data_IF_360805333360
#
_entry.id   IF_360805333360
#
_cell.length_a   1.000
_cell.length_b   1.000
_cell.length_c   1.000
_cell.angle_alpha   90.00
_cell.angle_beta   90.00
_cell.angle_gamma   90.00
#
_symmetry.space_group_name_H-M   'P 1'
#
loop_
_entity.id
_entity.type
_entity.pdbx_description
1 polymer ?
#
# COMPACT_ATOMS: atom_id res chain seq x y z
N UNK A 1 -23.10 -15.00 6.43
CA UNK A 1 -21.51 -14.13 7.08
C UNK A 1 -21.80 -13.00 6.42
N UNK A 2 -21.82 -12.03 7.02
CA UNK A 2 -22.08 -10.27 6.58
C UNK A 2 -21.00 -10.56 5.33
N UNK A 3 -21.52 -9.50 4.25
CA UNK A 3 -20.96 -9.48 2.80
C UNK A 3 -20.01 -8.10 3.43
N UNK A 4 -18.65 -8.16 3.06
CA UNK A 4 -17.40 -7.21 3.07
C UNK A 4 -17.41 -7.28 2.19
N UNK A 5 -16.73 -5.78 1.93
CA UNK A 5 -16.49 -5.38 0.63
C UNK A 5 -14.58 -5.66 0.40
N UNK A 6 -13.85 -5.60 -0.39
CA UNK A 6 -12.35 -5.71 -0.37
C UNK A 6 -12.04 -4.51 0.11
N UNK A 7 -12.48 -3.49 0.03
CA UNK A 7 -12.16 -2.13 0.44
C UNK A 7 -12.24 -2.19 1.69
N UNK A 8 -13.43 -2.82 2.73
CA UNK A 8 -13.44 -2.95 4.16
C UNK A 8 -12.71 -4.07 4.78
N UNK A 9 -12.08 -5.07 4.17
CA UNK A 9 -11.72 -6.33 4.24
C UNK A 9 -9.89 -5.76 4.52
N UNK A 10 -9.72 -5.02 3.88
CA UNK A 10 -8.02 -4.37 3.79
C UNK A 10 -8.70 -3.44 5.06
N UNK A 11 -8.88 -2.22 5.13
CA UNK A 11 -9.51 -1.71 6.29
C UNK A 11 -9.07 -2.57 7.78
N UNK A 12 -9.98 -3.53 7.50
CA UNK A 12 -10.09 -4.15 8.81
C UNK A 12 -8.73 -4.99 8.93
N UNK A 13 -7.93 -5.33 8.22
CA UNK A 13 -6.35 -5.71 7.96
C UNK A 13 -5.23 -4.33 8.52
N UNK A 14 -5.39 -3.66 8.14
CA UNK A 14 -4.57 -2.57 8.41
C UNK A 14 -4.77 -2.03 9.97
N UNK A 15 -6.00 -1.89 10.09
CA UNK A 15 -6.99 -1.68 11.52
C UNK A 15 -5.83 -2.93 12.57
N UNK A 16 -5.93 -3.94 12.44
CA UNK A 16 -5.57 -5.12 13.14
C UNK A 16 -3.96 -5.17 13.46
N UNK A 17 -3.56 -5.03 11.87
CA UNK A 17 -1.73 -4.90 12.33
C UNK A 17 -1.20 -3.45 12.48
N UNK A 18 -1.85 -2.27 12.86
CA UNK A 18 -1.10 -0.98 13.35
C UNK A 18 -1.41 -1.45 14.75
N UNK A 19 -2.89 -1.73 15.15
CA UNK A 19 -2.85 -1.88 16.60
C UNK A 19 -2.23 -3.69 17.31
N UNK A 20 -1.39 -4.33 16.39
CA UNK A 20 -0.73 -5.23 17.03
C UNK A 20 0.51 -5.02 17.01
N UNK A 21 1.32 -3.94 15.90
CA UNK A 21 3.15 -3.59 16.12
C UNK A 21 3.15 -2.27 15.72
N UNK A 22 3.77 -1.56 16.55
CA UNK A 22 3.71 0.06 16.41
C UNK A 22 4.87 0.02 15.39
N UNK A 23 5.30 -0.36 14.75
CA UNK A 23 6.02 -0.18 13.56
C UNK A 23 5.46 -0.20 12.16
N UNK A 24 4.11 -0.60 12.28
CA UNK A 24 3.29 -0.72 11.15
C UNK A 24 2.64 0.98 11.01
N UNK A 25 3.53 1.61 9.85
CA UNK A 25 3.24 2.63 9.53
C UNK A 25 2.23 3.19 8.09
N UNK A 26 1.42 3.86 7.65
CA UNK A 26 0.78 4.02 6.61
C UNK A 26 1.01 5.34 5.85
N UNK A 27 1.67 5.22 4.52
CA UNK A 27 2.11 6.56 4.09
C UNK A 27 1.57 6.57 2.63
N UNK A 28 1.50 7.79 1.91
CA UNK A 28 0.66 7.93 0.45
C UNK A 28 -0.24 9.27 0.19
N UNK A 29 -0.38 9.26 -0.78
CA UNK A 29 -1.36 10.48 -0.99
C UNK A 29 -2.78 10.28 -0.39
N UNK A 30 -2.90 11.42 0.24
CA UNK A 30 -4.71 11.45 0.60
C UNK A 30 -4.63 10.38 1.59
N UNK A 31 -4.30 9.80 2.13
CA UNK A 31 -4.28 8.02 2.84
C UNK A 31 -4.56 9.15 4.36
N UNK A 32 -4.63 10.36 5.03
CA UNK A 32 -4.95 10.55 5.99
C UNK A 32 -6.56 11.08 6.18
N UNK A 33 -6.79 11.80 4.76
CA UNK A 33 -7.86 12.34 4.55
C UNK A 33 -8.98 12.76 3.34
N UNK A 34 -7.93 12.67 2.07
CA UNK A 34 -8.27 12.43 1.09
C UNK A 34 -8.58 14.15 0.44
N UNK A 35 -8.42 14.55 -0.55
CA UNK A 35 -7.88 15.48 -1.72
C UNK A 35 -8.97 16.41 -1.23
N UNK A 36 -8.86 17.95 -0.48
CA UNK A 36 -9.72 19.03 -0.50
C UNK A 36 -10.96 18.98 0.56
N UNK A 37 -11.03 17.95 1.25
CA UNK A 37 -11.57 18.26 2.70
C UNK A 37 -11.17 18.83 4.09
N UNK A 38 -12.27 19.54 4.36
CA UNK A 38 -11.99 20.50 5.69
C UNK A 38 -11.03 19.32 6.51
N UNK A 39 -10.74 20.03 7.85
CA UNK A 39 -9.84 19.10 9.03
C UNK A 39 -10.82 18.03 9.58
N UNK A 40 -12.22 18.31 10.00
CA UNK A 40 -13.03 17.38 9.90
C UNK A 40 -13.24 16.24 9.20
N UNK A 41 -13.43 16.54 7.50
CA UNK A 41 -13.85 15.85 6.81
C UNK A 41 -12.88 14.77 6.52
N UNK A 42 -11.48 14.96 6.43
CA UNK A 42 -10.19 14.57 6.65
C UNK A 42 -10.02 12.94 7.29
N UNK A 43 -10.58 13.30 8.44
CA UNK A 43 -10.57 12.41 9.73
C UNK A 43 -11.34 11.42 9.47
N UNK A 44 -12.37 11.50 8.54
CA UNK A 44 -13.43 10.77 8.28
C UNK A 44 -13.44 9.70 6.93
N UNK A 45 -12.55 10.43 5.87
CA UNK A 45 -12.83 10.12 4.48
C UNK A 45 -11.63 8.73 4.22
N UNK A 46 -10.80 8.94 4.70
CA UNK A 46 -10.01 7.20 4.74
C UNK A 46 -9.33 7.07 3.30
N UNK A 47 -8.68 8.23 2.70
CA UNK A 47 -8.22 8.11 1.11
C UNK A 47 -9.03 8.04 0.27
N UNK A 48 -9.12 8.23 -0.98
CA UNK A 48 -9.69 8.23 -2.19
C UNK A 48 -10.68 7.46 -2.02
N UNK A 49 -10.32 5.94 -1.66
CA UNK A 49 -11.00 4.85 -2.20
C UNK A 49 -11.86 4.64 -0.60
N UNK A 50 -11.52 5.26 0.71
CA UNK A 50 -12.01 5.00 1.91
C UNK A 50 -10.92 3.62 2.59
N UNK A 51 -9.58 3.24 2.20
CA UNK A 51 -9.11 2.05 2.69
C UNK A 51 -8.61 2.07 3.92
N UNK A 52 -8.64 3.59 4.22
CA UNK A 52 -7.31 3.81 4.95
C UNK A 52 -8.39 4.84 6.41
N UNK A 53 -9.70 4.17 5.81
CA UNK A 53 -10.80 5.24 6.92
C UNK A 53 -10.43 4.69 8.53
N UNK A 54 -10.54 5.90 9.42
CA UNK A 54 -10.25 5.60 10.74
C UNK A 54 -9.03 5.14 11.39
N UNK A 55 -7.79 5.11 10.60
CA UNK A 55 -6.74 5.14 11.16
C UNK A 55 -5.51 6.02 11.65
N UNK A 56 -6.05 7.66 10.83
CA UNK A 56 -5.39 8.56 11.19
C UNK A 56 -6.17 9.05 13.04
N UNK A 57 -7.39 9.42 13.07
CA UNK A 57 -7.82 9.70 14.20
C UNK A 57 -7.60 8.77 15.31
N UNK A 58 -6.63 7.82 15.04
CA UNK A 58 -6.51 6.28 16.18
C UNK A 58 -4.98 6.17 16.18
N UNK A 59 -4.37 6.31 15.20
CA UNK A 59 -2.92 6.02 15.26
C UNK A 59 -2.06 7.47 15.09
N UNK A 60 -2.59 8.28 14.49
CA UNK A 60 -1.75 9.52 14.87
C UNK A 60 -0.87 9.57 13.55
N UNK A 61 -0.76 11.42 12.94
CA UNK A 61 -0.23 11.67 11.81
C UNK A 61 1.38 11.28 11.95
N UNK A 62 1.90 10.61 12.93
CA UNK A 62 3.22 9.92 12.67
C UNK A 62 3.23 8.55 11.97
N UNK A 63 2.41 7.96 12.36
CA UNK A 63 2.06 6.66 11.80
C UNK A 63 1.01 6.33 10.65
N UNK A 64 0.16 7.69 10.36
CA UNK A 64 -0.41 7.81 8.85
C UNK A 64 -0.09 9.18 8.33
N UNK A 65 0.28 8.90 7.56
CA UNK A 65 1.26 10.05 7.02
C UNK A 65 1.35 10.65 5.78
N UNK A 66 0.65 11.61 5.33
CA UNK A 66 0.18 12.29 3.92
C UNK A 66 1.70 12.85 3.54
N UNK A 67 1.94 12.50 1.94
CA UNK A 67 2.56 13.00 1.28
C UNK A 67 2.25 14.04 -0.04
N UNK A 68 3.04 15.41 -0.63
CA UNK A 68 2.43 15.13 -1.75
C UNK A 68 2.45 14.22 -3.13
N UNK A 69 2.38 14.88 -4.34
CA UNK A 69 2.43 13.71 -5.03
C UNK A 69 3.85 13.58 -5.63
N UNK A 70 4.06 12.57 -5.64
CA UNK A 70 5.57 12.18 -6.06
C UNK A 70 5.82 10.91 -5.15
N UNK A 71 5.30 9.79 -6.24
CA UNK A 71 5.67 8.13 -5.99
C UNK A 71 7.11 7.86 -5.83
N UNK A 72 7.91 8.12 -6.73
CA UNK A 72 9.28 7.88 -6.42
C UNK A 72 9.82 8.12 -4.91
N UNK A 73 8.97 9.17 -4.22
CA UNK A 73 9.23 9.69 -2.70
C UNK A 73 8.89 9.01 -2.10
N UNK A 74 7.71 8.63 -2.22
CA UNK A 74 6.84 7.83 -1.08
C UNK A 74 7.76 6.41 -1.32
N UNK A 75 7.59 5.36 -2.30
CA UNK A 75 8.25 4.42 -2.14
C UNK A 75 9.63 4.41 -1.91
N UNK A 76 10.18 5.70 -2.29
CA UNK A 76 11.79 5.66 -1.37
C UNK A 76 11.66 5.44 -0.30
N UNK A 77 11.49 6.61 0.46
CA UNK A 77 10.78 6.54 1.65
C UNK A 77 10.07 5.56 2.33
N UNK A 78 9.41 4.65 1.94
CA UNK A 78 8.78 3.42 2.44
C UNK A 78 10.00 2.36 2.63
N UNK A 79 11.09 1.87 1.41
CA UNK A 79 12.36 1.46 1.27
C UNK A 79 13.14 1.86 2.25
N UNK A 80 13.39 3.03 2.25
CA UNK A 80 14.47 3.39 3.33
C UNK A 80 13.96 3.53 4.64
N UNK A 81 12.56 3.41 4.91
CA UNK A 81 11.53 3.32 6.41
C UNK A 81 11.84 1.60 6.98
N UNK A 82 11.34 0.48 5.88
CA UNK A 82 11.79 -0.81 6.28
C UNK A 82 12.91 -1.21 6.42
N UNK A 83 13.87 -0.57 5.91
CA UNK A 83 15.69 -0.67 6.24
C UNK A 83 16.03 0.08 7.56
N UNK A 84 15.46 0.89 8.12
CA UNK A 84 15.23 1.32 8.98
C UNK A 84 14.55 0.54 10.61
N UNK A 85 13.74 -0.13 10.16
CA UNK A 85 12.93 -1.54 11.24
C UNK A 85 11.74 -1.10 11.13
N UNK A 86 11.11 -0.12 10.30
CA UNK A 86 9.32 -0.13 10.59
C UNK A 86 9.24 -0.94 9.25
N UNK A 87 7.69 -1.13 9.58
CA UNK A 87 6.76 -1.98 8.81
C UNK A 87 6.10 -1.03 7.85
N UNK A 88 6.50 -0.55 6.26
CA UNK A 88 5.81 0.26 6.02
C UNK A 88 4.43 -0.45 5.12
N UNK A 89 3.39 0.35 5.33
CA UNK A 89 2.52 0.06 4.06
C UNK A 89 2.36 1.34 3.42
N UNK A 90 3.04 1.05 1.90
CA UNK A 90 3.04 2.29 0.66
C UNK A 90 1.84 2.25 -0.21
N UNK A 91 1.15 3.59 -0.36
CA UNK A 91 -0.08 3.63 -1.27
C UNK A 91 0.41 4.55 -2.55
N UNK A 92 0.25 3.78 -3.56
CA UNK A 92 0.41 4.19 -5.03
C UNK A 92 -1.10 4.25 -5.43
N UNK A 93 -1.34 5.17 -5.75
CA UNK A 93 -3.40 5.87 -5.62
C UNK A 93 -3.91 4.56 -6.60
N UNK A 94 -2.65 4.73 -7.87
CA UNK A 94 -3.07 3.59 -9.29
C UNK A 94 -2.28 2.96 -10.00
N UNK A 95 -1.61 1.66 -10.26
CA UNK A 95 -1.36 0.88 -10.86
C UNK A 95 -0.21 1.59 -12.09
N UNK A 96 -1.50 2.36 -12.48
CA UNK A 96 -0.58 2.80 -13.72
C UNK A 96 0.65 4.04 -13.49
N UNK A 97 0.58 4.55 -12.02
CA UNK A 97 1.44 5.02 -11.34
C UNK A 97 2.85 4.58 -11.15
N UNK A 98 3.09 2.89 -11.14
CA UNK A 98 4.01 2.46 -11.00
C UNK A 98 5.12 2.68 -11.90
N UNK A 99 5.06 3.18 -12.90
CA UNK A 99 5.99 3.29 -13.84
C UNK A 99 6.68 4.78 -13.35
N UNK A 100 5.96 5.82 -12.88
CA UNK A 100 6.86 6.86 -12.23
C UNK A 100 7.81 6.68 -10.89
N UNK A 101 7.68 5.41 -10.48
CA UNK A 101 8.49 5.22 -9.02
C UNK A 101 9.23 3.88 -9.36
N UNK A 102 9.19 3.11 -10.29
CA UNK A 102 9.97 1.90 -11.11
C UNK A 102 10.79 1.56 -10.15
N UNK A 103 12.13 2.40 -10.33
CA UNK A 103 13.41 2.49 -9.99
C UNK A 103 13.49 2.11 -8.57
N UNK A 104 12.55 2.28 -7.89
CA UNK A 104 12.42 2.41 -6.20
C UNK A 104 12.11 0.59 -6.08
N UNK A 105 11.04 0.72 -6.65
CA UNK A 105 10.71 -0.65 -7.21
C UNK A 105 11.69 -2.05 -7.25
N UNK A 106 12.19 -2.11 -8.60
CA UNK A 106 12.74 -2.54 -9.47
C UNK A 106 14.16 -2.61 -9.10
N UNK A 107 14.87 -1.84 -8.49
CA UNK A 107 16.40 -1.70 -8.46
C UNK A 107 16.68 -1.59 -7.06
N UNK A 108 15.76 -0.66 -6.16
CA UNK A 108 15.92 -0.85 -5.15
C UNK A 108 15.48 -1.69 -3.90
N UNK A 109 14.13 -1.49 -3.48
CA UNK A 109 13.45 -2.42 -2.84
C UNK A 109 13.23 -3.85 -3.38
N UNK A 110 13.56 -4.26 -4.48
CA UNK A 110 13.27 -5.83 -4.44
C UNK A 110 14.70 -6.39 -4.65
N UNK A 111 15.74 -5.78 -4.41
CA UNK A 111 17.11 -5.84 -4.34
C UNK A 111 17.86 -5.96 -3.01
N UNK A 112 17.48 -4.62 -2.48
CA UNK A 112 18.23 -4.99 -0.81
C UNK A 112 18.37 -5.45 0.05
N UNK A 113 17.84 -6.93 0.22
CA UNK A 113 18.50 -8.17 0.83
C UNK A 113 19.28 -8.55 0.01
N UNK A 114 19.11 -8.81 -1.22
CA UNK A 114 20.60 -9.56 -1.62
C UNK A 114 21.82 -8.80 -2.04
N UNK A 115 21.66 -7.40 -2.58
CA UNK A 115 22.56 -6.50 -2.48
C UNK A 115 23.26 -6.59 -1.08
N UNK A 116 22.72 -7.00 0.14
CA UNK A 116 23.17 -6.86 1.59
C UNK A 116 23.56 -8.04 1.64
N UNK A 117 23.50 -9.26 1.30
CA UNK A 117 24.23 -10.61 1.50
C UNK A 117 23.22 -11.37 2.12
N UNK A 118 21.55 -11.20 2.35
CA UNK A 118 20.66 -11.63 3.09
C UNK A 118 20.94 -10.60 4.51
N UNK A 119 21.27 -10.24 4.89
CA UNK A 119 21.62 -9.34 6.14
C UNK A 119 20.22 -8.22 6.51
N UNK A 120 19.81 -8.08 6.10
CA UNK A 120 18.59 -7.22 5.95
C UNK A 120 17.40 -7.79 5.51
N UNK A 121 16.69 -7.14 5.96
CA UNK A 121 15.10 -7.59 6.14
C UNK A 121 14.38 -6.14 5.21
N UNK A 122 13.43 -6.46 4.09
CA UNK A 122 12.63 -4.80 3.78
C UNK A 122 11.43 -5.06 3.77
N UNK A 123 10.80 -5.59 4.99
CA UNK A 123 8.94 -5.17 5.14
C UNK A 123 8.65 -4.17 4.55
N UNK A 124 8.25 -4.00 3.26
CA UNK A 124 7.39 -2.80 2.73
C UNK A 124 6.27 -3.86 1.86
N UNK A 125 4.73 -2.93 2.16
CA UNK A 125 3.96 -3.78 1.18
C UNK A 125 3.58 -2.14 0.07
N UNK A 126 3.40 -2.79 -0.90
CA UNK A 126 3.25 -1.27 -1.80
C UNK A 126 1.89 -1.86 -2.40
N UNK A 127 0.68 -0.92 -1.55
CA UNK A 127 -0.51 -1.11 -2.19
C UNK A 127 -1.06 0.16 -3.63
N UNK A 128 -1.41 -0.49 -4.38
CA UNK A 128 -1.89 -0.11 -5.51
C UNK A 128 -3.45 -0.01 -6.21
N UNK A 129 -3.98 0.60 -6.46
CA UNK A 129 -5.41 0.11 -7.35
C UNK A 129 -5.53 -0.18 -8.51
N UNK A 130 -6.34 -1.35 -9.43
CA UNK A 130 -5.87 -1.80 -10.77
C UNK A 130 -7.45 -1.93 -10.88
N UNK A 131 -7.39 -2.41 -12.53
CA UNK A 131 -8.40 -2.46 -13.27
C UNK A 131 -9.44 -1.15 -13.90
N UNK A 132 -10.15 -2.05 -15.17
CA UNK A 132 -11.58 -0.79 -15.33
C UNK A 132 -12.76 -0.99 -14.38
N UNK A 133 -13.65 -0.47 -15.02
CA UNK A 133 -14.97 -0.51 -14.45
C UNK A 133 -15.38 0.91 -13.97
N UNK A 134 -14.53 1.70 -13.61
CA UNK A 134 -14.63 3.34 -12.92
C UNK A 134 -15.13 4.49 -13.68
N UNK A 135 -14.72 4.11 -14.92
CA UNK A 135 -14.54 5.42 -15.98
C UNK A 135 -13.98 6.47 -15.66
N UNK A 136 -12.83 6.41 -15.62
CA UNK A 136 -11.35 7.02 -14.99
C UNK A 136 -10.99 6.73 -16.15
N UNK A 137 -10.70 6.78 -16.99
CA UNK A 137 -9.96 6.73 -18.59
C UNK A 137 -9.08 5.96 -18.58
N UNK A 138 -8.15 6.28 -19.57
CA UNK A 138 -6.90 4.80 -19.86
C UNK A 138 -5.99 4.97 -18.80
N UNK A 139 -5.31 6.05 -18.05
CA UNK A 139 -4.18 6.35 -16.71
C UNK A 139 -4.61 6.23 -15.87
N UNK A 140 -5.58 5.68 -15.42
CA UNK A 140 -6.30 4.83 -14.14
C UNK A 140 -7.02 3.98 -14.46
N UNK A 141 -6.92 2.84 -15.35
CA UNK A 141 -7.59 1.28 -15.52
C UNK A 141 -6.32 0.56 -16.22
N UNK A 142 -5.46 0.48 -16.37
CA UNK A 142 -4.19 -0.75 -16.53
C UNK A 142 -4.06 -1.23 -14.87
N UNK A 143 -3.91 -2.47 -15.80
CA UNK A 143 -3.35 -3.67 -14.90
C UNK A 143 -1.99 -3.67 -15.20
N UNK A 144 -1.19 -3.45 -14.15
CA UNK A 144 0.44 -3.44 -14.86
C UNK A 144 1.24 -4.27 -13.42
N UNK A 145 0.80 -5.61 -12.89
CA UNK A 145 1.68 -6.27 -12.31
C UNK A 145 2.11 -7.04 -13.41
N UNK A 146 1.54 -7.54 -14.82
CA UNK A 146 2.94 -8.55 -15.57
C UNK A 146 4.05 -7.46 -15.41
N UNK A 147 4.10 -6.25 -15.43
CA UNK A 147 5.67 -5.83 -15.18
C UNK A 147 6.46 -6.21 -14.38
N UNK A 148 5.59 -6.80 -13.13
CA UNK A 148 6.25 -6.84 -11.68
C UNK A 148 6.79 -8.34 -11.73
N UNK A 149 6.18 -9.34 -12.07
CA UNK A 149 6.00 -10.31 -11.72
C UNK A 149 7.53 -11.35 -12.28
N UNK A 150 8.02 -10.36 -13.12
CA UNK A 150 9.76 -10.78 -13.62
C UNK A 150 10.75 -9.82 -12.60
N UNK A 151 10.06 -9.56 -11.92
CA UNK A 151 11.35 -8.99 -10.67
C UNK A 151 11.70 -9.90 -9.52
N UNK A 152 13.08 -10.09 -9.79
CA UNK A 152 13.21 -11.40 -8.73
C UNK A 152 13.21 -10.43 -7.22
N UNK A 153 13.19 -10.98 -6.01
CA UNK A 153 13.19 -10.54 -4.72
C UNK A 153 11.67 -9.50 -4.66
N UNK A 154 10.31 -9.30 -5.31
CA UNK A 154 9.08 -8.92 -5.22
C UNK A 154 8.10 -9.86 -4.97
N UNK A 155 7.37 -10.02 -4.28
CA UNK A 155 6.05 -10.94 -4.11
C UNK A 155 5.14 -10.11 -4.63
N UNK A 156 3.85 -10.93 -5.47
CA UNK A 156 2.61 -9.91 -5.92
C UNK A 156 1.58 -10.99 -5.38
N UNK A 157 0.99 -10.02 -4.89
CA UNK A 157 -0.99 -10.52 -4.66
C UNK A 157 -1.91 -9.90 -5.09
N UNK A 158 -2.16 -10.63 -5.93
CA UNK A 158 -3.75 -10.24 -6.37
C UNK A 158 -5.03 -11.23 -5.82
N UNK A 159 -5.83 -10.34 -4.97
CA UNK A 159 -6.77 -10.95 -4.22
C UNK A 159 -8.05 -11.15 -5.24
N UNK A 160 -8.86 -11.88 -5.34
CA UNK A 160 -9.73 -12.02 -5.54
C UNK A 160 -11.34 -11.62 -5.29
N UNK A 161 -11.32 -11.92 -3.83
CA UNK A 161 -12.23 -11.93 -3.14
C UNK A 161 -11.67 -10.90 -1.80
N UNK A 162 -12.97 -10.47 -0.58
CA UNK A 162 -12.55 -10.20 0.67
C UNK A 162 -12.07 -10.82 1.33
N UNK A 163 -12.36 -12.13 1.64
CA UNK A 163 -11.82 -13.21 2.67
C UNK A 163 -9.96 -13.24 2.27
N UNK A 164 -9.88 -13.47 1.10
CA UNK A 164 -8.40 -13.76 0.40
C UNK A 164 -7.75 -12.20 1.12
N UNK A 165 -8.29 -11.21 0.53
CA UNK A 165 -7.88 -9.59 0.93
C UNK A 165 -7.30 -9.67 2.09
N UNK A 166 -8.54 -9.64 3.16
CA UNK A 166 -7.94 -9.64 4.20
C UNK A 166 -7.04 -10.40 4.84
N UNK A 167 -6.67 -11.85 4.64
CA UNK A 167 -5.94 -12.85 5.06
C UNK A 167 -4.38 -12.39 4.56
N UNK A 168 -4.57 -11.93 3.25
CA UNK A 168 -2.93 -11.38 2.06
C UNK A 168 -2.52 -11.13 2.77
N UNK A 169 -3.58 -9.93 3.24
CA UNK A 169 -3.00 -8.53 3.61
C UNK A 169 -2.02 -8.82 5.14
N UNK A 170 -2.73 -9.40 5.71
CA UNK A 170 -2.23 -9.62 6.89
C UNK A 170 -1.13 -10.34 7.07
N UNK A 171 -0.94 -11.33 6.00
CA UNK A 171 0.20 -11.98 5.95
C UNK A 171 1.12 -10.89 5.09
N UNK A 172 1.12 -10.07 4.19
CA UNK A 172 1.92 -9.00 3.44
C UNK A 172 2.39 -8.36 4.86
N UNK A 173 1.94 -7.54 5.71
CA UNK A 173 2.36 -6.69 6.67
C UNK A 173 3.58 -7.61 7.46
N UNK A 174 3.48 -8.58 7.49
CA UNK A 174 4.14 -9.78 8.47
C UNK A 174 5.37 -10.12 7.75
N UNK A 175 5.41 -10.23 6.52
CA UNK A 175 6.17 -10.97 5.68
C UNK A 175 7.92 -9.74 5.72
N UNK A 176 9.08 -10.44 5.84
CA UNK A 176 10.40 -9.87 5.43
C UNK A 176 10.58 -9.15 4.79
N UNK A 177 10.01 -9.71 3.16
CA UNK A 177 10.44 -9.55 1.97
C UNK A 177 9.00 -8.57 1.15
N UNK A 178 9.62 -7.49 0.33
CA UNK A 178 8.90 -6.56 -0.09
C UNK A 178 7.51 -7.55 -0.61
N UNK A 179 6.15 -6.94 -0.81
CA UNK A 179 5.02 -7.05 -1.35
C UNK A 179 4.23 -6.04 -2.08
N UNK A 180 4.10 -6.82 -3.82
CA UNK A 180 3.44 -5.58 -3.79
C UNK A 180 2.13 -5.71 -3.94
N UNK A 181 0.80 -5.55 -3.32
CA UNK A 181 -0.31 -5.93 -3.36
C UNK A 181 -1.49 -4.77 -4.41
N UNK A 182 -1.71 -5.46 -5.29
CA UNK A 182 -2.90 -4.92 -6.35
C UNK A 182 -4.27 -5.20 -5.93
N UNK A 183 -4.75 -4.05 -5.87
CA UNK A 183 -6.77 -3.92 -5.22
C UNK A 183 -7.18 -4.16 -6.58
N UNK A 184 -8.26 -4.43 -6.88
CA UNK A 184 -9.24 -4.52 -8.19
C UNK A 184 -10.33 -3.85 -7.62
N UNK A 185 -10.72 -2.03 -8.40
CA UNK A 185 -11.31 -1.25 -7.99
C UNK A 185 -12.73 -1.85 -8.01
N UNK A 186 -13.04 -2.34 -8.46
CA UNK A 186 -14.78 -3.35 -8.71
C UNK A 186 -14.75 -4.40 -7.99
N UNK A 187 -14.15 -4.88 -6.93
CA UNK A 187 -14.44 -5.85 -6.41
C UNK A 187 -14.31 -5.42 -4.59
#
# INVERSE_FOLDING_TARGET
MPQLSMRDAINQALHQEMARDPRVIVLGEDVSGGAGGTSGEREAAGGIFGVTKGLLPKYGEQRVIDTPISESAIIGAAGGAALAGLRPVAEIMFADFVGVCLDQIYNQIAKFRYMFGGRTTCPVVIRTAMGAGMNMGAQHSQTMYPLLTAVPGLKIVIPSNAYDAKGLMLQAIRDDDPVVFFEHKAL
#
